data_IF_820294971817
#
_entry.id   IF_820294971817
#
_cell.length_a   1.000
_cell.length_b   1.000
_cell.length_c   1.000
_cell.angle_alpha   90.00
_cell.angle_beta   90.00
_cell.angle_gamma   90.00
#
_symmetry.space_group_name_H-M   'P 1'
#
loop_
_entity.id
_entity.type
_entity.pdbx_description
1 polymer ?
#
# COMPACT_ATOMS: atom_id res chain seq x y z
N UNK A 1 1.57 -36.76 -26.42
CA UNK A 1 1.82 -36.26 -25.03
C UNK A 1 2.73 -35.46 -25.10
N UNK A 2 3.50 -33.83 -25.56
CA UNK A 2 4.11 -33.10 -25.18
C UNK A 2 3.44 -31.91 -24.20
N UNK A 3 4.11 -32.06 -22.93
CA UNK A 3 4.23 -30.78 -21.94
C UNK A 3 4.59 -29.92 -22.41
N UNK A 4 3.79 -28.86 -22.69
CA UNK A 4 3.36 -27.31 -22.56
C UNK A 4 4.28 -26.78 -21.69
N UNK A 5 5.49 -26.38 -21.51
CA UNK A 5 6.15 -25.39 -21.01
C UNK A 5 5.37 -24.09 -21.27
N UNK A 6 4.50 -23.31 -20.55
CA UNK A 6 3.96 -22.08 -20.08
C UNK A 6 5.66 -20.87 -20.12
N UNK A 7 6.18 -20.60 -21.49
CA UNK A 7 7.21 -19.77 -21.39
C UNK A 7 6.09 -18.48 -21.05
N UNK A 8 6.57 -18.07 -19.60
CA UNK A 8 6.48 -16.49 -19.40
C UNK A 8 7.50 -15.87 -19.94
N UNK A 9 7.03 -14.74 -21.49
CA UNK A 9 7.61 -14.13 -22.30
C UNK A 9 7.63 -12.91 -21.17
N UNK A 10 9.40 -12.80 -20.90
CA UNK A 10 9.25 -11.63 -20.20
C UNK A 10 9.36 -10.58 -21.21
N UNK A 11 8.39 -9.45 -21.26
CA UNK A 11 8.30 -8.79 -22.13
C UNK A 11 8.98 -7.34 -21.21
N UNK A 12 9.66 -6.64 -22.24
CA UNK A 12 10.76 -5.71 -21.47
C UNK A 12 9.85 -4.54 -20.43
N UNK A 13 10.31 -3.97 -19.86
CA UNK A 13 9.85 -3.36 -18.88
C UNK A 13 9.26 -2.39 -19.87
N UNK A 14 9.57 -2.04 -20.92
CA UNK A 14 8.81 -0.71 -21.32
C UNK A 14 7.37 -1.38 -21.94
N UNK A 15 7.94 -2.47 -22.94
CA UNK A 15 6.25 -3.17 -22.98
C UNK A 15 5.64 -3.37 -22.40
N UNK A 16 5.94 -3.47 -21.05
CA UNK A 16 4.48 -3.33 -20.04
C UNK A 16 4.41 -2.06 -19.60
N UNK A 17 5.02 -0.95 -19.25
CA UNK A 17 4.64 0.20 -18.98
C UNK A 17 3.38 0.45 -19.97
N UNK A 18 4.08 0.38 -21.10
CA UNK A 18 3.56 0.87 -22.60
C UNK A 18 1.67 0.15 -22.54
N UNK A 19 1.55 -1.27 -22.29
CA UNK A 19 0.43 -2.33 -21.87
C UNK A 19 -0.33 -1.52 -21.42
N UNK A 20 0.29 -1.23 -19.76
CA UNK A 20 -0.21 -0.91 -18.28
C UNK A 20 -1.27 0.44 -18.69
N UNK A 21 -0.49 1.31 -20.00
CA UNK A 21 -0.95 2.92 -20.39
C UNK A 21 -0.16 3.75 -19.03
N UNK A 22 1.06 3.29 -18.22
CA UNK A 22 1.90 4.14 -17.88
C UNK A 22 2.91 5.01 -19.10
N UNK A 23 2.42 4.59 -19.46
CA UNK A 23 3.37 5.13 -20.70
C UNK A 23 2.66 5.66 -22.26
N UNK A 24 2.55 6.90 -22.72
CA UNK A 24 1.92 7.30 -23.62
C UNK A 24 2.23 8.40 -24.79
N UNK A 25 2.68 8.22 -26.36
CA UNK A 25 3.41 8.94 -26.95
C UNK A 25 5.13 8.88 -26.30
N UNK A 26 5.73 8.23 -25.53
CA UNK A 26 6.82 8.37 -25.03
C UNK A 26 6.87 9.04 -23.63
N UNK A 27 5.40 9.81 -23.36
CA UNK A 27 5.56 10.35 -22.34
C UNK A 27 4.98 9.38 -21.05
N UNK A 28 5.54 10.00 -19.55
CA UNK A 28 5.03 9.04 -18.65
C UNK A 28 3.33 9.78 -18.56
N UNK A 29 2.53 9.01 -18.09
CA UNK A 29 1.14 9.52 -17.25
C UNK A 29 1.56 10.08 -15.97
N UNK A 30 0.30 10.58 -15.74
CA UNK A 30 0.16 11.49 -13.93
C UNK A 30 -0.02 9.86 -13.81
N UNK A 31 -0.51 8.54 -13.84
CA UNK A 31 -0.12 7.54 -12.61
C UNK A 31 0.57 7.10 -12.60
N UNK A 32 1.37 7.17 -13.80
CA UNK A 32 3.01 6.63 -13.78
C UNK A 32 3.62 7.52 -12.84
N UNK A 33 3.79 8.39 -12.84
CA UNK A 33 4.58 9.72 -12.43
C UNK A 33 4.26 9.15 -10.44
N UNK A 34 2.58 9.50 -10.27
CA UNK A 34 2.44 8.97 -8.85
C UNK A 34 2.71 7.50 -8.19
N UNK A 35 2.95 6.75 -9.20
CA UNK A 35 3.40 5.51 -8.77
C UNK A 35 4.70 5.27 -8.64
N UNK A 36 5.89 5.99 -9.65
CA UNK A 36 6.97 5.84 -9.64
C UNK A 36 7.91 6.83 -9.59
N UNK A 37 7.17 8.17 -9.90
CA UNK A 37 8.10 9.46 -10.44
C UNK A 37 8.26 10.24 -9.48
N UNK A 38 8.63 10.98 -9.24
CA UNK A 38 8.29 12.26 -8.31
C UNK A 38 7.16 13.00 -8.37
N UNK A 39 6.53 13.52 -7.81
CA UNK A 39 5.57 14.29 -7.13
C UNK A 39 5.24 15.22 -5.95
N UNK A 40 4.46 16.52 -6.28
CA UNK A 40 4.57 17.03 -4.56
C UNK A 40 3.22 16.58 -3.95
N UNK A 41 2.81 15.56 -4.38
CA UNK A 41 1.75 14.84 -3.25
C UNK A 41 2.33 14.44 -2.00
N UNK A 42 1.28 14.36 -0.93
CA UNK A 42 1.43 13.59 0.67
C UNK A 42 0.33 13.01 1.24
N UNK A 43 1.06 11.95 2.04
CA UNK A 43 -0.28 11.40 2.77
C UNK A 43 0.53 11.61 4.37
N UNK A 44 -0.78 12.22 4.91
CA UNK A 44 -0.17 12.95 6.53
C UNK A 44 -1.59 11.93 6.96
N UNK A 45 -0.97 11.23 8.22
CA UNK A 45 -1.44 10.30 9.17
C UNK A 45 -1.12 10.63 10.63
N UNK A 46 -2.49 10.81 10.96
CA UNK A 46 -2.38 10.87 12.41
C UNK A 46 -3.21 10.23 13.59
N UNK A 47 -2.52 9.53 14.98
CA UNK A 47 -3.31 8.70 15.96
C UNK A 47 -3.80 10.03 16.50
N UNK A 48 -4.90 9.95 16.99
CA UNK A 48 -5.74 10.75 17.85
C UNK A 48 -6.10 9.99 19.38
N UNK A 49 -5.86 10.81 20.54
CA UNK A 49 -6.61 10.24 21.84
C UNK A 49 -8.05 10.85 21.84
N UNK A 50 -7.91 12.08 21.42
CA UNK A 50 -9.31 13.09 21.19
C UNK A 50 -9.33 13.92 20.24
N UNK A 51 -9.62 14.77 19.58
CA UNK A 51 -9.94 15.85 19.03
C UNK A 51 -9.04 16.86 18.80
N UNK A 52 -8.38 16.92 19.98
CA UNK A 52 -7.52 18.07 20.44
C UNK A 52 -6.71 17.23 20.55
N UNK A 53 -5.52 16.20 20.86
CA UNK A 53 -4.25 15.36 21.30
C UNK A 53 -4.30 14.32 20.19
N UNK A 54 -3.20 14.70 19.91
CA UNK A 54 -2.27 14.23 18.77
C UNK A 54 -1.01 13.12 19.18
N UNK A 55 -1.39 11.77 19.42
CA UNK A 55 -0.45 10.75 19.62
C UNK A 55 0.97 10.39 18.83
N UNK A 56 0.81 10.13 17.75
CA UNK A 56 1.30 9.81 16.90
C UNK A 56 1.04 10.50 15.17
N UNK A 57 2.24 11.11 14.62
CA UNK A 57 2.13 11.74 13.28
C UNK A 57 2.89 11.49 11.87
N UNK A 58 2.69 11.12 11.22
CA UNK A 58 3.57 10.84 9.79
C UNK A 58 3.43 11.38 8.76
N UNK A 59 4.24 12.30 8.14
CA UNK A 59 3.55 12.69 6.03
C UNK A 59 5.09 12.29 6.13
N UNK A 60 4.44 11.59 4.73
CA UNK A 60 4.63 10.81 4.05
C UNK A 60 4.71 11.25 2.44
N UNK A 61 5.48 11.24 1.90
CA UNK A 61 6.39 12.16 0.62
C UNK A 61 6.80 11.44 -0.75
N UNK A 62 7.07 10.06 -0.69
CA UNK A 62 7.49 8.92 -1.43
C UNK A 62 6.39 8.58 -2.79
N UNK A 63 6.78 8.21 -3.51
CA UNK A 63 5.93 7.29 -4.40
C UNK A 63 4.86 6.51 -4.28
N UNK A 64 3.64 6.50 -4.87
CA UNK A 64 2.47 5.98 -4.07
C UNK A 64 2.89 4.51 -3.77
N UNK A 65 3.42 3.85 -4.43
CA UNK A 65 3.68 2.30 -4.18
C UNK A 65 4.47 1.93 -2.24
N UNK A 66 5.58 2.91 -2.59
CA UNK A 66 6.38 3.08 -1.24
C UNK A 66 5.44 3.28 -0.05
N UNK A 67 4.71 4.54 -0.63
CA UNK A 67 4.12 5.31 0.40
C UNK A 67 2.38 4.56 1.31
N UNK A 68 2.22 3.70 0.37
CA UNK A 68 0.66 2.95 0.59
C UNK A 68 1.46 1.75 1.66
N UNK A 69 2.37 1.25 1.36
CA UNK A 69 3.17 0.58 2.75
C UNK A 69 4.13 1.22 3.81
N UNK A 70 4.33 2.23 3.48
CA UNK A 70 4.78 3.29 4.53
C UNK A 70 3.67 3.73 5.56
N UNK A 71 2.29 3.91 4.95
CA UNK A 71 0.95 4.01 5.71
C UNK A 71 0.43 2.90 6.61
N UNK A 72 0.48 2.16 5.51
CA UNK A 72 -0.09 0.49 6.57
C UNK A 72 0.83 0.39 7.62
N UNK A 73 2.07 0.34 7.79
CA UNK A 73 3.36 0.11 8.44
C UNK A 73 2.93 1.20 9.71
N UNK A 74 2.84 2.19 9.21
CA UNK A 74 2.14 3.66 10.81
C UNK A 74 0.97 3.17 11.04
N UNK A 75 -0.28 2.64 10.36
CA UNK A 75 -1.34 1.96 11.04
C UNK A 75 -0.90 0.94 12.08
N UNK A 76 0.03 -0.34 11.14
CA UNK A 76 -0.01 -0.87 12.18
C UNK A 76 0.82 -1.03 13.65
N UNK A 77 1.86 -0.39 13.51
CA UNK A 77 2.43 0.46 14.84
C UNK A 77 1.76 0.91 15.58
N UNK A 78 0.09 1.23 15.38
CA UNK A 78 -0.38 2.44 16.11
C UNK A 78 -1.76 2.20 16.13
N UNK A 79 -2.40 0.50 15.94
CA UNK A 79 -2.99 -0.01 16.23
C UNK A 79 -3.23 -1.24 17.25
N UNK A 80 -3.78 -1.28 18.21
CA UNK A 80 -3.40 -2.70 18.83
C UNK A 80 -3.66 -4.25 18.80
N UNK A 81 -2.54 -5.59 19.12
CA UNK A 81 -2.49 -6.62 19.10
C UNK A 81 -2.51 -6.95 20.21
N UNK A 82 -3.34 -8.13 20.25
CA UNK A 82 -3.66 -8.86 21.66
C UNK A 82 -3.23 -10.41 20.86
N UNK A 83 -2.90 -11.65 22.25
CA UNK A 83 -2.29 -12.46 21.97
C UNK A 83 -2.98 -13.70 22.67
N UNK A 84 -3.74 -14.42 21.92
CA UNK A 84 -4.63 -15.84 22.22
C UNK A 84 -3.68 -16.90 22.97
N UNK A 85 -4.24 -17.87 22.82
CA UNK A 85 -4.10 -19.11 23.63
C UNK A 85 -4.84 -19.80 23.36
N UNK A 86 -4.87 -21.18 21.92
CA UNK A 86 -6.43 -21.98 21.93
C UNK A 86 -5.79 -23.28 22.86
N UNK A 87 -5.23 -23.12 24.11
CA UNK A 87 -4.23 -24.72 24.42
C UNK A 87 -3.29 -25.40 23.44
N UNK A 88 -2.76 -24.35 22.22
CA UNK A 88 -1.99 -24.89 21.52
C UNK A 88 -0.48 -23.92 22.35
N UNK A 89 0.68 -24.61 21.72
CA UNK A 89 2.00 -23.60 22.40
C UNK A 89 2.42 -22.76 21.57
N UNK A 90 1.59 -22.45 19.91
CA UNK A 90 1.52 -21.13 19.31
C UNK A 90 0.61 -20.43 19.52
N UNK A 91 1.27 -19.18 20.12
CA UNK A 91 0.56 -18.05 20.28
C UNK A 91 -0.36 -17.06 18.76
N UNK A 92 -1.64 -16.75 19.24
CA UNK A 92 -2.72 -16.42 17.98
C UNK A 92 -2.80 -15.01 17.55
N UNK A 93 -1.80 -14.57 16.79
CA UNK A 93 -1.65 -13.12 16.83
C UNK A 93 -3.64 -12.64 16.52
N UNK A 94 -4.09 -11.36 17.32
CA UNK A 94 -5.35 -10.86 16.81
C UNK A 94 -5.20 -9.41 16.92
N UNK A 95 -4.98 -8.52 15.78
CA UNK A 95 -4.86 -6.90 15.46
C UNK A 95 -6.47 -6.70 16.15
N UNK A 96 -6.48 -5.23 16.56
CA UNK A 96 -7.48 -4.85 16.83
C UNK A 96 -8.98 -4.98 16.12
N UNK A 97 -8.32 -4.74 14.29
CA UNK A 97 -8.71 -4.46 13.29
C UNK A 97 -8.68 -5.36 12.57
N UNK A 98 -9.46 -6.26 11.62
CA UNK A 98 -8.57 -7.16 10.30
C UNK A 98 -7.92 -6.24 9.59
N UNK A 99 -6.68 -6.71 9.46
CA UNK A 99 -5.64 -6.01 8.62
C UNK A 99 -6.14 -5.77 6.59
N UNK A 100 -7.01 -6.77 6.35
CA UNK A 100 -7.50 -6.55 5.44
C UNK A 100 -8.56 -5.53 5.01
N UNK A 101 -9.51 -5.28 6.17
CA UNK A 101 -10.54 -4.00 5.58
C UNK A 101 -9.75 -2.65 6.21
N UNK A 102 -8.47 -2.78 6.85
CA UNK A 102 -7.67 -1.63 7.07
C UNK A 102 -6.84 -1.47 5.98
N UNK A 103 -6.40 -1.92 5.00
CA UNK A 103 -5.96 -2.23 3.73
C UNK A 103 -6.48 -1.64 2.57
N UNK A 104 -8.06 -1.87 3.18
CA UNK A 104 -9.25 -1.63 1.80
C UNK A 104 -9.48 0.09 1.72
N UNK A 105 -9.22 0.47 3.02
CA UNK A 105 -9.87 1.47 3.68
C UNK A 105 -8.76 2.64 3.27
N UNK A 106 -8.06 2.22 3.34
CA UNK A 106 -6.73 3.47 3.26
C UNK A 106 -6.70 3.17 1.53
N UNK A 107 -6.45 2.08 0.64
CA UNK A 107 -6.38 2.29 -0.78
C UNK A 107 -7.24 2.79 -1.15
N UNK A 108 -8.94 3.04 -0.78
CA UNK A 108 -10.17 3.94 -1.04
C UNK A 108 -9.75 5.29 -0.56
N UNK A 109 -9.01 5.93 0.16
CA UNK A 109 -8.74 6.82 0.66
C UNK A 109 -7.12 7.75 0.02
N UNK A 110 -6.47 6.95 -0.51
CA UNK A 110 -5.68 7.24 -1.54
C UNK A 110 -6.38 7.31 -2.76
N UNK A 111 -6.75 6.27 -3.61
CA UNK A 111 -7.63 6.42 -4.90
C UNK A 111 -8.84 7.34 -5.00
N UNK A 112 -9.40 7.39 -4.33
CA UNK A 112 -10.33 8.02 -4.47
C UNK A 112 -10.24 10.09 -3.39
N UNK A 113 -9.01 10.08 -3.69
CA UNK A 113 -8.93 11.48 -3.33
C UNK A 113 -9.17 12.57 -4.76
N UNK A 114 -10.23 13.69 -3.89
CA UNK A 114 -10.46 14.76 -4.74
C UNK A 114 -9.23 15.26 -4.92
#
# INVERSE_FOLDING_TARGET
>A
MRAGEKKTSASSPLANLEKLRFTIHQQATLAALLLFGNHSTNIHIGRFKSADTIMDDIMIKSPLLTAVEEAMHFIQKNIQVRFEFDGHLQRIEKWQFPLEAIRELQLNAIIHRD
#
